data_IF_098539724679
#
_entry.id   IF_098539724679
#
_cell.length_a   1.000
_cell.length_b   1.000
_cell.length_c   1.000
_cell.angle_alpha   90.00
_cell.angle_beta   90.00
_cell.angle_gamma   90.00
#
_symmetry.space_group_name_H-M   'P 1'
#
loop_
_entity.id
_entity.type
_entity.pdbx_description
1 polymer ?
#
# COMPACT_ATOMS: atom_id res chain seq x y z
N UNK A 1 12.25 2.52 -2.86
CA UNK A 1 13.63 3.44 -1.86
C UNK A 1 12.67 3.91 -1.15
N UNK A 2 13.05 3.59 0.19
CA UNK A 2 11.82 4.55 1.46
C UNK A 2 13.27 4.85 2.52
N UNK A 3 12.64 5.91 3.30
CA UNK A 3 13.77 5.91 4.60
C UNK A 3 12.87 5.55 6.06
N UNK A 4 13.81 5.91 6.72
CA UNK A 4 13.51 5.83 8.48
C UNK A 4 13.90 6.97 8.74
N UNK A 5 14.19 7.52 8.36
CA UNK A 5 14.45 9.06 9.01
C UNK A 5 16.24 9.32 9.01
N UNK A 6 16.67 8.28 9.57
CA UNK A 6 18.18 8.13 9.61
C UNK A 6 19.01 7.10 8.26
N UNK A 7 18.37 6.14 7.88
CA UNK A 7 19.18 5.45 7.02
C UNK A 7 18.05 5.83 5.35
N UNK A 8 18.42 5.33 4.55
CA UNK A 8 18.13 5.05 3.13
C UNK A 8 17.96 3.32 2.70
N UNK A 9 16.90 2.98 2.59
CA UNK A 9 16.76 1.20 2.10
C UNK A 9 16.45 1.42 0.49
N UNK A 10 17.08 0.92 -0.15
CA UNK A 10 16.86 0.81 -1.81
C UNK A 10 16.88 -0.49 -1.84
N UNK A 11 16.52 -1.49 -3.35
CA UNK A 11 16.32 -2.34 -3.71
C UNK A 11 17.48 -1.89 -5.07
N UNK A 12 19.38 -2.85 -4.97
CA UNK A 12 19.83 -2.44 -5.92
C UNK A 12 20.07 -4.11 -6.95
N UNK A 13 20.23 -3.64 -8.01
CA UNK A 13 21.00 -5.05 -8.78
C UNK A 13 22.40 -4.98 -9.10
N UNK A 14 22.73 -6.41 -9.28
CA UNK A 14 24.30 -6.59 -9.09
C UNK A 14 24.13 -7.52 -10.68
N UNK A 15 24.68 -7.18 -11.63
CA UNK A 15 24.81 -7.63 -12.85
C UNK A 15 25.97 -8.31 -13.04
N UNK A 16 26.26 -9.87 -13.45
CA UNK A 16 26.99 -10.71 -14.04
C UNK A 16 27.25 -11.15 -15.36
N UNK A 17 27.97 -11.80 -15.89
CA UNK A 17 27.65 -12.04 -17.35
C UNK A 17 26.67 -13.52 -17.37
N UNK A 18 26.20 -13.80 -16.36
CA UNK A 18 25.32 -14.43 -16.24
C UNK A 18 23.79 -14.54 -15.66
N UNK A 19 24.12 -13.66 -14.73
CA UNK A 19 23.29 -13.38 -13.55
C UNK A 19 22.77 -12.24 -13.72
N UNK A 20 21.55 -11.63 -13.19
CA UNK A 20 20.87 -10.40 -12.46
C UNK A 20 20.44 -10.92 -10.83
N UNK A 21 21.52 -10.38 -9.92
CA UNK A 21 20.93 -10.60 -8.63
C UNK A 21 20.41 -9.25 -7.72
N UNK A 22 19.54 -9.36 -7.12
CA UNK A 22 18.74 -8.20 -6.41
C UNK A 22 19.13 -8.13 -4.70
N UNK A 23 19.30 -6.80 -4.15
CA UNK A 23 19.84 -7.00 -2.97
C UNK A 23 18.98 -5.52 -1.99
N UNK A 24 18.83 -6.04 -1.04
CA UNK A 24 18.76 -4.72 0.16
C UNK A 24 20.05 -4.03 0.23
N UNK A 25 20.16 -2.94 0.58
CA UNK A 25 20.86 -2.37 0.76
C UNK A 25 20.48 -0.73 1.88
N UNK A 26 21.10 -0.75 2.82
CA UNK A 26 21.37 0.06 3.88
C UNK A 26 21.86 0.87 3.21
N UNK A 27 21.94 2.29 3.64
CA UNK A 27 23.12 3.76 2.66
C UNK A 27 22.60 4.41 4.26
N UNK A 28 23.64 4.47 4.81
CA UNK A 28 24.19 5.73 5.87
C UNK A 28 24.20 6.87 5.22
N UNK A 29 23.90 7.90 4.88
CA UNK A 29 23.64 9.33 4.10
C UNK A 29 24.59 10.26 4.99
N UNK A 30 25.17 10.46 6.33
CA UNK A 30 25.94 11.02 7.18
C UNK A 30 26.91 10.27 6.80
N UNK A 31 27.55 9.44 7.28
CA UNK A 31 28.44 8.10 6.87
C UNK A 31 29.32 8.22 5.53
N UNK A 32 27.82 8.09 4.33
CA UNK A 32 28.87 7.79 2.87
C UNK A 32 28.85 6.48 2.92
N UNK A 33 28.13 5.89 3.72
CA UNK A 33 28.78 3.96 3.63
C UNK A 33 27.25 3.38 2.81
N UNK A 34 27.65 2.22 2.55
CA UNK A 34 26.50 1.53 1.57
C UNK A 34 26.50 0.15 2.44
N UNK A 35 25.40 -1.07 2.67
CA UNK A 35 25.72 -1.62 3.49
C UNK A 35 24.56 -3.02 3.05
N UNK A 36 25.45 -4.01 1.74
CA UNK A 36 24.36 -5.18 1.72
C UNK A 36 23.82 -5.49 2.17
N UNK A 37 22.47 -6.23 2.52
CA UNK A 37 21.67 -6.46 4.06
C UNK A 37 21.35 -7.86 3.65
N UNK A 38 20.62 -8.50 2.44
CA UNK A 38 20.50 -9.75 2.04
C UNK A 38 19.70 -9.84 0.30
N UNK A 39 19.69 -10.75 0.15
CA UNK A 39 19.24 -10.95 -1.50
C UNK A 39 17.51 -10.73 -1.24
N UNK A 40 17.76 -9.80 -2.48
CA UNK A 40 15.78 -9.80 -2.74
C UNK A 40 14.96 -10.26 -3.43
N UNK A 41 15.55 -11.88 -3.31
CA UNK A 41 14.83 -12.63 -5.25
C UNK A 41 13.40 -12.55 -4.47
N UNK A 42 12.74 -12.05 -5.61
CA UNK A 42 11.05 -11.65 -5.71
C UNK A 42 10.78 -11.09 -4.84
N UNK A 43 11.20 -10.25 -4.02
CA UNK A 43 10.61 -9.55 -2.71
C UNK A 43 10.83 -7.63 -2.97
N UNK A 44 10.45 -6.89 -2.54
CA UNK A 44 10.06 -5.68 -3.00
C UNK A 44 9.75 -5.04 -1.90
N UNK A 45 10.43 -3.57 -1.45
CA UNK A 45 10.39 -3.06 -0.50
C UNK A 45 8.78 -2.21 -0.71
N UNK A 46 8.08 -2.20 0.54
CA UNK A 46 6.80 -1.08 0.35
C UNK A 46 6.69 -0.19 1.29
N UNK A 47 7.49 0.21 2.25
CA UNK A 47 7.42 0.94 2.88
C UNK A 47 8.57 0.78 4.43
N UNK A 48 7.91 2.06 5.40
CA UNK A 48 8.70 1.83 6.78
C UNK A 48 7.18 2.17 7.37
N UNK A 49 7.59 0.77 8.79
CA UNK A 49 6.70 1.08 9.92
C UNK A 49 7.51 1.03 11.22
N UNK A 50 7.11 1.93 11.65
CA UNK A 50 8.42 2.65 12.92
C UNK A 50 9.33 2.02 12.69
N UNK A 51 10.23 1.13 13.18
CA UNK A 51 11.71 1.10 13.24
C UNK A 51 11.64 -0.40 12.47
N UNK A 52 11.03 -0.80 11.26
CA UNK A 52 10.94 -1.97 10.44
C UNK A 52 10.51 -2.04 8.88
N UNK A 53 11.29 -2.45 8.20
CA UNK A 53 10.65 -2.34 6.92
C UNK A 53 9.81 -3.00 6.68
N UNK A 54 8.83 -2.78 5.77
CA UNK A 54 7.74 -3.76 5.79
C UNK A 54 7.72 -4.28 3.73
N UNK A 55 8.02 -5.34 3.65
CA UNK A 55 8.30 -6.22 2.56
C UNK A 55 7.28 -7.25 1.96
N UNK A 56 7.39 -7.48 0.16
CA UNK A 56 6.41 -7.71 -0.06
C UNK A 56 7.04 -9.28 -0.68
N UNK A 57 6.97 -10.35 -0.56
CA UNK A 57 7.94 -11.74 -1.44
C UNK A 57 6.74 -12.57 -2.08
N UNK A 58 7.11 -13.02 -3.36
CA UNK A 58 6.19 -14.07 -4.18
C UNK A 58 6.79 -14.80 -4.02
N UNK A 59 6.51 -16.37 -4.09
CA UNK A 59 6.98 -17.24 -4.28
C UNK A 59 5.65 -17.91 -4.85
N UNK A 60 5.43 -18.58 -6.10
CA UNK A 60 4.93 -19.57 -6.99
C UNK A 60 3.38 -18.30 -6.92
N UNK A 61 2.36 -19.89 -6.52
CA UNK A 61 1.19 -18.52 -6.41
C UNK A 61 0.83 -17.74 -5.15
N UNK A 62 1.73 -17.91 -4.07
CA UNK A 62 1.29 -16.65 -3.13
C UNK A 62 2.52 -15.84 -2.87
N UNK A 63 2.02 -14.67 -2.44
CA UNK A 63 2.76 -13.62 -1.87
C UNK A 63 2.45 -13.45 -0.35
N UNK A 64 3.78 -12.63 0.42
CA UNK A 64 3.88 -12.96 1.60
C UNK A 64 4.15 -11.30 1.94
N UNK A 65 3.69 -10.57 2.49
CA UNK A 65 3.95 -9.38 3.40
C UNK A 65 4.75 -9.68 4.94
N UNK A 66 5.24 -9.02 5.06
CA UNK A 66 5.95 -8.84 6.66
C UNK A 66 7.05 -8.11 6.76
N UNK A 67 7.21 -7.63 8.01
CA UNK A 67 7.71 -6.61 9.06
C UNK A 67 9.49 -7.58 8.67
N UNK A 68 10.53 -6.50 8.06
CA UNK A 68 12.00 -7.12 8.76
C UNK A 68 12.68 -6.14 9.65
N UNK A 69 13.33 -6.47 10.22
CA UNK A 69 14.56 -5.62 11.50
C UNK A 69 15.24 -5.57 10.55
N UNK A 70 15.27 -4.22 10.28
CA UNK A 70 16.89 -3.90 9.75
C UNK A 70 18.14 -4.15 10.75
N UNK A 71 17.95 -4.23 12.11
CA UNK A 71 18.93 -4.31 13.07
C UNK A 71 19.32 -5.75 13.33
N UNK A 72 18.10 -6.70 13.94
CA UNK A 72 18.24 -7.71 13.94
C UNK A 72 18.25 -8.93 13.06
N UNK A 73 17.72 -8.52 11.76
CA UNK A 73 18.00 -9.20 10.81
C UNK A 73 16.53 -10.25 10.60
N UNK A 74 15.83 -9.92 11.88
CA UNK A 74 14.32 -10.88 12.18
C UNK A 74 12.82 -10.36 11.15
N UNK A 75 12.15 -10.92 10.99
CA UNK A 75 11.38 -11.63 10.16
C UNK A 75 10.34 -11.39 10.64
N UNK A 76 8.36 -11.00 10.23
CA UNK A 76 7.36 -11.76 10.85
C UNK A 76 6.30 -11.28 9.56
N UNK A 77 6.21 -12.46 9.56
CA UNK A 77 4.80 -12.51 8.62
C UNK A 77 3.51 -11.95 8.99
N UNK A 78 3.28 -11.17 8.05
CA UNK A 78 1.90 -9.79 8.37
C UNK A 78 0.50 -10.68 8.13
N UNK A 79 0.83 -10.91 6.67
CA UNK A 79 -0.65 -11.30 6.26
C UNK A 79 0.34 -12.11 4.69
N UNK A 80 -0.53 -13.34 4.33
CA UNK A 80 -0.38 -14.06 2.70
C UNK A 80 -1.54 -13.73 2.06
N UNK A 81 -1.21 -14.18 1.10
CA UNK A 81 -2.32 -13.30 -0.15
C UNK A 81 -1.88 -14.58 -1.21
N UNK A 82 -3.05 -14.80 -2.08
CA UNK A 82 -2.38 -16.03 -3.24
C UNK A 82 -2.67 -14.77 -4.53
N UNK A 83 -1.32 -15.19 -4.78
CA UNK A 83 -1.04 -14.23 -5.97
C UNK A 83 -1.80 -14.57 -7.38
N UNK A 84 -2.33 -15.78 -7.49
CA UNK A 84 -3.77 -15.74 -8.56
C UNK A 84 -5.07 -14.76 -8.72
N UNK A 85 -5.12 -14.10 -7.70
CA UNK A 85 -6.06 -13.06 -7.50
C UNK A 85 -5.36 -11.67 -7.19
N UNK A 86 -5.19 -10.88 -8.13
CA UNK A 86 -4.70 -9.27 -7.95
C UNK A 86 -5.97 -9.02 -6.97
N UNK A 87 -5.52 -9.09 -5.78
CA UNK A 87 -5.90 -8.53 -4.82
C UNK A 87 -5.32 -6.89 -4.26
N UNK A 88 -6.34 -5.75 -4.50
CA UNK A 88 -5.83 -4.90 -3.51
C UNK A 88 -5.29 -4.93 -2.60
N UNK A 89 -4.08 -4.34 -2.30
CA UNK A 89 -3.30 -4.51 -1.46
C UNK A 89 -1.83 -3.00 -1.61
N UNK A 90 -2.45 -2.18 -0.46
CA UNK A 90 -1.50 -0.96 -0.15
C UNK A 90 -1.06 -0.52 0.97
N UNK A 91 0.58 0.12 1.50
CA UNK A 91 0.37 0.65 2.66
C UNK A 91 0.34 2.23 2.70
N UNK A 92 -0.43 3.09 4.13
CA UNK A 92 -0.89 4.49 3.95
C UNK A 92 -0.16 4.77 5.29
N UNK A 93 1.22 5.18 5.73
CA UNK A 93 1.79 5.63 7.05
C UNK A 93 1.97 4.31 8.09
N UNK A 94 0.91 4.20 8.58
CA UNK A 94 1.16 2.89 10.03
C UNK A 94 0.20 1.79 9.37
N UNK A 95 -0.80 1.84 8.51
CA UNK A 95 -1.83 0.99 8.06
C UNK A 95 -1.39 0.29 6.66
N UNK A 96 -1.82 -1.40 7.15
CA UNK A 96 -1.73 -1.75 5.49
C UNK A 96 -3.14 -1.95 5.22
N UNK A 97 -3.53 -1.75 3.90
CA UNK A 97 -4.83 -1.97 3.37
C UNK A 97 -5.06 -3.32 2.87
N UNK A 98 -5.42 -4.32 2.55
CA UNK A 98 -5.54 -5.45 2.06
C UNK A 98 -7.33 -6.05 1.70
N UNK A 99 -7.28 -6.74 0.88
CA UNK A 99 -8.37 -7.55 0.68
C UNK A 99 -8.45 -8.97 1.34
N UNK A 100 -9.58 -9.27 2.10
CA UNK A 100 -9.17 -10.44 2.47
C UNK A 100 -10.76 -11.17 2.84
N UNK A 101 -11.49 -12.46 1.59
CA UNK A 101 -12.59 -12.68 1.17
C UNK A 101 -13.05 -11.68 0.30
N UNK A 102 -13.97 -10.84 0.69
CA UNK A 102 -14.78 -10.04 0.15
C UNK A 102 -15.07 -8.51 0.66
N UNK A 103 -14.30 -8.60 1.53
CA UNK A 103 -14.17 -6.87 2.31
C UNK A 103 -12.45 -6.36 2.45
N UNK A 104 -12.80 -5.52 2.27
CA UNK A 104 -11.13 -4.75 2.59
C UNK A 104 -10.95 -4.93 4.45
N UNK A 105 -9.73 -4.96 4.50
CA UNK A 105 -9.60 -4.90 5.63
C UNK A 105 -8.31 -3.74 6.71
N UNK A 106 -7.97 -2.98 7.60
CA UNK A 106 -7.39 -1.95 8.13
C UNK A 106 -6.37 -2.88 8.56
N UNK A 107 -5.18 -3.51 8.52
CA UNK A 107 -4.60 -4.16 9.97
C UNK A 107 -3.65 -2.94 10.15
N UNK A 108 -3.53 -2.05 11.35
CA UNK A 108 -2.32 -1.00 12.27
C UNK A 108 -1.14 -2.26 12.35
N UNK A 109 -0.18 -1.60 11.53
CA UNK A 109 1.20 -2.05 11.88
C UNK A 109 1.91 -2.12 13.18
N UNK A 110 1.65 -0.90 13.44
CA UNK A 110 1.74 -0.44 14.82
C UNK A 110 1.46 -1.19 16.04
N UNK A 111 0.37 -1.56 16.41
CA UNK A 111 -0.59 -2.18 17.29
C UNK A 111 -0.95 -3.88 16.92
N UNK A 112 -0.84 -4.03 15.94
CA UNK A 112 -1.37 -5.23 14.96
C UNK A 112 -2.87 -5.78 15.01
N UNK A 113 -3.74 -4.83 15.42
CA UNK A 113 -5.23 -4.56 15.14
C UNK A 113 -5.87 -4.41 13.36
N UNK A 114 -6.50 -5.36 13.35
CA UNK A 114 -6.86 -6.09 12.49
C UNK A 114 -8.54 -5.08 12.20
N UNK A 115 -8.98 -3.88 11.27
CA UNK A 115 -10.43 -3.62 11.70
C UNK A 115 -11.04 -4.39 10.05
N UNK A 116 -12.25 -5.42 9.99
CA UNK A 116 -12.71 -5.63 8.50
C UNK A 116 -13.99 -3.98 8.51
N UNK A 117 -13.91 -3.67 6.94
CA UNK A 117 -14.73 -2.24 6.52
C UNK A 117 -16.05 -3.33 6.01
N UNK A 118 -17.06 -3.58 6.69
CA UNK A 118 -17.84 -4.75 6.25
C UNK A 118 -18.95 -3.54 5.32
N UNK A 119 -19.33 -2.41 5.62
CA UNK A 119 -19.72 -1.89 4.94
C UNK A 119 -19.37 -1.91 3.56
N UNK A 120 -18.75 -2.66 2.24
CA UNK A 120 -18.35 -2.56 0.90
C UNK A 120 -18.02 -3.91 0.74
N UNK A 121 -18.57 -4.76 -0.46
CA UNK A 121 -18.31 -5.72 -0.48
C UNK A 121 -17.22 -5.54 -1.97
N UNK A 122 -16.01 -5.99 -1.78
CA UNK A 122 -15.15 -6.03 -2.93
C UNK A 122 -15.69 -6.74 -4.34
N UNK A 123 -16.27 -6.25 -5.79
CA UNK A 123 -16.86 -6.96 -6.54
C UNK A 123 -15.55 -7.82 -7.19
N UNK A 124 -15.97 -8.51 -7.89
CA UNK A 124 -15.04 -9.13 -8.98
C UNK A 124 -14.28 -8.43 -9.83
N UNK A 125 -13.60 -8.30 -10.37
CA UNK A 125 -12.49 -7.86 -11.07
C UNK A 125 -12.99 -7.83 -12.50
N UNK A 126 -13.35 -8.99 -12.72
CA UNK A 126 -14.73 -9.30 -14.22
C UNK A 126 -15.75 -7.84 -14.09
N UNK A 127 -15.93 -7.13 -12.99
CA UNK A 127 -17.20 -6.84 -12.75
C UNK A 127 -16.75 -5.38 -12.95
N UNK A 128 -15.59 -4.66 -12.18
CA UNK A 128 -15.14 -3.93 -12.06
C UNK A 128 -13.71 -4.06 -10.92
N UNK A 129 -12.78 -2.88 -10.85
CA UNK A 129 -11.93 -2.83 -10.21
C UNK A 129 -11.56 -1.52 -8.81
N UNK A 130 -10.42 -1.71 -7.67
CA UNK A 130 -10.56 -0.68 -7.11
C UNK A 130 -9.05 -0.83 -6.97
N UNK A 131 -9.44 1.16 -7.17
CA UNK A 131 -7.64 1.62 -7.04
C UNK A 131 -8.00 2.29 -5.29
N UNK A 132 -6.55 1.96 -4.54
CA UNK A 132 -6.28 2.09 -3.44
C UNK A 132 -5.58 3.56 -3.10
N UNK A 133 -6.50 4.86 -2.35
CA UNK A 133 -5.84 5.78 -2.30
C UNK A 133 -5.13 6.55 -1.25
N UNK A 134 -5.50 5.82 -0.01
CA UNK A 134 -5.25 6.35 0.94
C UNK A 134 -5.87 5.76 2.24
N UNK A 135 -5.85 5.32 3.63
CA UNK A 135 -6.30 4.75 4.87
C UNK A 135 -5.52 5.24 5.95
N UNK A 136 -6.37 6.14 6.78
CA UNK A 136 -5.95 6.87 8.22
C UNK A 136 -7.29 6.25 9.11
N UNK A 137 -6.70 6.29 10.66
CA UNK A 137 -8.01 6.45 11.51
C UNK A 137 -9.47 5.39 10.81
N UNK A 138 -9.14 4.64 10.62
CA UNK A 138 -10.50 3.84 9.86
C UNK A 138 -10.87 4.08 9.31
N UNK A 139 -10.49 4.62 8.23
CA UNK A 139 -10.87 4.87 6.88
C UNK A 139 -10.66 4.82 5.76
N UNK A 140 -10.97 4.30 4.43
CA UNK A 140 -10.06 4.21 3.23
C UNK A 140 -10.63 4.88 2.47
N UNK A 141 -9.96 5.31 1.15
CA UNK A 141 -10.14 6.20 0.51
C UNK A 141 -9.78 5.38 -0.76
N UNK A 142 -10.85 4.93 -1.65
CA UNK A 142 -10.79 4.28 -2.71
C UNK A 142 -11.24 5.05 -4.15
N UNK A 143 -10.90 4.62 -5.44
CA UNK A 143 -11.61 4.56 -6.67
C UNK A 143 -12.90 3.22 -6.91
N UNK A 144 -13.63 3.37 -7.43
CA UNK A 144 -14.23 2.14 -7.94
C UNK A 144 -14.40 2.59 -9.98
N UNK A 145 -13.96 1.47 -10.43
CA UNK A 145 -14.55 1.67 -12.07
C UNK A 145 -14.92 0.22 -12.63
N UNK A 146 -15.71 0.56 -13.12
CA UNK A 146 -16.20 -0.41 -13.62
C UNK A 146 -15.97 -1.40 -14.95
N UNK A 147 -15.66 -2.17 -15.59
CA UNK A 147 -15.57 -2.82 -16.16
C UNK A 147 -16.37 -2.63 -17.68
N UNK A 148 -16.04 -2.15 -18.85
CA UNK A 148 -16.75 -1.56 -19.42
C UNK A 148 -18.08 -3.00 -20.29
N UNK A 149 -19.65 -2.42 -20.32
CA UNK A 149 -20.55 -3.38 -20.08
C UNK A 149 -20.47 -4.35 -19.04
N UNK A 150 -20.39 -3.70 -17.83
CA UNK A 150 -20.92 -4.83 -16.26
C UNK A 150 -21.27 -3.74 -15.75
N UNK A 151 -22.54 -4.43 -15.11
CA UNK A 151 -23.55 -3.91 -13.77
C UNK A 151 -22.52 -4.10 -12.62
N UNK A 152 -22.34 -3.03 -12.21
CA UNK A 152 -21.53 -2.25 -11.14
C UNK A 152 -22.80 -1.87 -9.72
N UNK A 153 -22.33 -2.25 -8.82
CA UNK A 153 -23.28 -2.07 -7.49
C UNK A 153 -23.40 -0.64 -7.19
N UNK A 154 -21.74 0.24 -7.58
CA UNK A 154 -21.50 1.39 -7.50
C UNK A 154 -20.84 2.09 -8.28
N UNK A 155 -21.62 3.39 -8.88
CA UNK A 155 -21.44 4.25 -9.96
C UNK A 155 -20.01 4.05 -9.62
N UNK A 156 -18.76 4.34 -10.86
CA UNK A 156 -17.74 5.20 -11.32
C UNK A 156 -17.46 6.29 -10.09
N UNK A 157 -16.27 6.35 -9.72
CA UNK A 157 -15.81 7.48 -8.47
C UNK A 157 -15.17 7.13 -7.42
N UNK A 158 -14.81 8.50 -6.38
CA UNK A 158 -14.14 8.35 -5.47
C UNK A 158 -14.85 7.88 -4.24
N UNK A 159 -14.81 6.92 -3.20
CA UNK A 159 -15.53 6.68 -2.17
C UNK A 159 -14.70 6.87 -0.83
N UNK A 160 -15.23 6.93 -0.03
CA UNK A 160 -14.74 6.89 1.45
C UNK A 160 -15.06 5.57 2.20
N UNK A 161 -14.90 4.66 2.98
CA UNK A 161 -15.41 3.90 3.58
C UNK A 161 -14.71 4.05 4.49
N UNK A 162 -15.72 3.80 5.64
CA UNK A 162 -15.28 3.57 7.35
C UNK A 162 -16.30 2.07 7.87
N UNK A 163 -15.65 1.71 9.07
CA UNK A 163 -16.19 0.63 9.58
C UNK A 163 -17.53 0.81 9.82
N UNK A 164 -18.52 -0.47 9.65
CA UNK A 164 -19.78 -0.74 9.55
C UNK A 164 -20.40 0.17 8.57
N UNK A 165 -20.08 1.35 7.90
CA UNK A 165 -21.29 2.04 6.87
C UNK A 165 -20.79 2.05 5.48
N UNK A 166 -22.00 2.02 4.30
CA UNK A 166 -21.44 1.65 3.41
C UNK A 166 -20.99 3.27 2.69
N UNK A 167 -19.89 2.86 1.75
CA UNK A 167 -19.19 3.59 0.79
C UNK A 167 -19.83 5.22 0.63
N UNK A 168 -19.60 6.11 1.40
CA UNK A 168 -20.08 7.74 0.94
C UNK A 168 -19.07 7.91 -0.10
N UNK A 169 -19.36 8.87 -1.11
CA UNK A 169 -19.23 9.15 -2.57
C UNK A 169 -18.47 10.46 -1.94
N UNK A 170 -16.78 10.61 -2.48
CA UNK A 170 -15.97 11.87 -2.38
C UNK A 170 -15.89 12.00 -3.59
N UNK A 171 -16.28 13.26 -2.97
CA UNK A 171 -16.23 14.29 -4.47
C UNK A 171 -15.04 15.76 -4.40
N UNK A 172 -13.86 15.31 -5.13
CA UNK A 172 -13.12 16.14 -5.40
C UNK A 172 -13.45 17.61 -5.74
N UNK A 173 -13.55 18.68 -4.77
CA UNK A 173 -14.44 19.63 -4.78
C UNK A 173 -13.24 20.96 -5.29
N UNK A 174 -11.99 20.41 -5.50
CA UNK A 174 -10.71 21.96 -5.63
C UNK A 174 -9.59 21.38 -6.07
N UNK A 175 -9.13 21.71 -7.64
CA UNK A 175 -7.56 22.04 -8.16
C UNK A 175 -7.39 23.40 -7.24
N UNK A 176 -6.66 24.02 -7.04
CA UNK A 176 -5.68 24.83 -7.19
C UNK A 176 -4.33 24.81 -7.64
N UNK A 177 -4.59 25.56 -9.03
CA UNK A 177 -3.26 25.19 -9.43
C UNK A 177 -2.96 26.95 -9.32
N UNK A 178 -1.09 26.95 -8.76
CA UNK A 178 -0.61 27.93 -8.67
C UNK A 178 0.35 28.06 -9.78
N UNK A 179 0.18 28.83 -10.97
CA UNK A 179 1.34 28.92 -11.81
C UNK A 179 2.62 28.89 -11.41
N UNK A 180 2.54 30.56 -10.62
CA UNK A 180 4.01 30.63 -10.16
C UNK A 180 4.63 29.91 -9.53
N UNK A 181 4.13 28.71 -8.79
CA UNK A 181 5.02 27.91 -7.69
C UNK A 181 4.44 26.31 -8.97
N UNK A 182 4.14 26.48 -10.09
CA UNK A 182 3.81 24.64 -10.11
C UNK A 182 3.44 24.05 -9.00
N UNK A 183 2.36 24.55 -8.09
CA UNK A 183 2.18 23.46 -6.76
C UNK A 183 0.60 23.45 -7.21
N UNK A 184 0.27 22.09 -7.47
CA UNK A 184 -1.38 21.91 -7.26
C UNK A 184 -1.08 21.54 -5.70
N UNK A 185 -2.22 22.42 -5.12
CA UNK A 185 -2.80 21.76 -4.09
C UNK A 185 -4.66 21.40 -4.14
N UNK A 186 -4.57 19.91 -3.95
CA UNK A 186 -5.65 19.35 -4.10
C UNK A 186 -6.26 19.37 -2.68
N UNK A 187 -7.13 19.98 -2.40
CA UNK A 187 -7.90 20.56 -0.95
C UNK A 187 -9.75 19.06 -1.20
N UNK A 188 -9.28 18.39 -1.01
CA UNK A 188 -10.39 17.27 -0.30
C UNK A 188 -11.24 18.14 0.56
N UNK A 189 -12.56 17.81 0.15
CA UNK A 189 -13.95 18.32 1.26
C UNK A 189 -14.77 17.49 1.40
N UNK A 190 -15.02 16.21 2.67
CA UNK A 190 -15.52 16.35 3.40
C UNK A 190 -17.07 17.05 3.07
N UNK A 191 -18.40 16.69 3.12
CA UNK A 191 -19.61 17.66 2.68
C UNK A 191 -19.83 17.87 3.73
N UNK A 192 -19.29 17.42 5.47
CA UNK A 192 -19.35 18.13 6.53
C UNK A 192 -18.62 18.83 7.41
N UNK A 193 -17.13 19.11 6.81
CA UNK A 193 -16.35 20.44 6.80
C UNK A 193 -15.96 21.78 6.09
N UNK A 194 -16.91 22.60 7.05
CA UNK A 194 -16.82 23.96 7.14
C UNK A 194 -16.07 24.39 7.83
#
# INVERSE_FOLDING_TARGET
MVTDGDFIYACMWETSDNSMESFLVRIDPTAGTCEKMFSMDSTWIKGVVGDKLLLKSTSGDNSEWFAYDPVTGEQAVLYTESSSVLQPAAVYGQTLVYQKGDHFHLLDLSTGQDTELAGYTVPDQAVSYVNLYYADDGKLLFEQCSNAGADSQYADGFYVLESDKEPSPWTLTYSLYDKDTACAVVAAKDADTY
#
